data_IF_211006168667
#
_entry.id   IF_211006168667
#
_cell.length_a   1.000
_cell.length_b   1.000
_cell.length_c   1.000
_cell.angle_alpha   90.00
_cell.angle_beta   90.00
_cell.angle_gamma   90.00
#
_symmetry.space_group_name_H-M   'P 1'
#
loop_
_entity.id
_entity.type
_entity.pdbx_description
1 polymer ?
#
# COMPACT_ATOMS: atom_id res chain seq x y z
N UNK A 1 -9.62 15.89 -17.62
CA UNK A 1 -11.07 15.66 -17.33
C UNK A 1 -11.98 16.58 -16.24
N UNK A 2 -13.23 16.81 -16.31
CA UNK A 2 -13.89 17.82 -15.26
C UNK A 2 -14.52 17.26 -14.16
N UNK A 3 -14.06 18.52 -12.94
CA UNK A 3 -15.08 17.47 -11.62
C UNK A 3 -16.69 16.97 -11.88
N UNK A 4 -17.03 16.52 -11.38
CA UNK A 4 -18.34 16.06 -11.43
C UNK A 4 -19.14 15.54 -10.41
N UNK A 5 -20.56 15.79 -10.77
CA UNK A 5 -21.19 14.93 -9.07
C UNK A 5 -22.02 13.63 -10.18
N UNK A 6 -22.69 12.53 -9.18
CA UNK A 6 -23.52 11.64 -9.74
C UNK A 6 -24.43 11.16 -8.50
N UNK A 7 -25.16 10.82 -9.03
CA UNK A 7 -26.24 10.16 -8.09
C UNK A 7 -25.89 8.49 -7.85
N UNK A 8 -26.08 7.75 -6.62
CA UNK A 8 -25.31 6.62 -6.06
C UNK A 8 -26.49 6.09 -4.66
N UNK A 9 -26.47 5.19 -4.80
CA UNK A 9 -27.44 4.28 -3.53
C UNK A 9 -26.02 4.04 -2.31
N UNK A 10 -26.42 4.47 -0.97
CA UNK A 10 -26.07 4.41 -0.45
C UNK A 10 -25.88 2.87 0.60
N UNK A 11 -24.57 2.09 0.70
CA UNK A 11 -24.77 0.46 0.57
C UNK A 11 -24.84 0.52 2.24
N UNK A 12 -25.24 1.44 3.08
CA UNK A 12 -25.50 1.42 4.83
C UNK A 12 -27.19 1.54 4.38
N UNK A 13 -28.00 2.43 4.20
CA UNK A 13 -29.54 2.88 4.24
C UNK A 13 -30.04 2.55 2.86
N UNK A 14 -29.71 2.40 1.90
CA UNK A 14 -29.96 2.21 0.40
C UNK A 14 -30.71 3.57 -0.18
N UNK A 15 -30.71 4.61 0.79
CA UNK A 15 -31.09 5.60 -0.05
C UNK A 15 -29.63 6.38 -0.64
N UNK A 16 -30.26 7.80 -1.56
CA UNK A 16 -29.82 8.51 -2.84
C UNK A 16 -28.50 8.77 -1.86
N UNK A 17 -27.43 9.09 -2.43
CA UNK A 17 -26.47 9.70 -2.01
C UNK A 17 -25.73 10.31 -3.30
N UNK A 18 -25.22 11.04 -3.10
CA UNK A 18 -24.42 12.43 -4.06
C UNK A 18 -22.80 11.48 -4.51
N UNK A 19 -22.37 11.58 -5.38
CA UNK A 19 -20.83 10.87 -5.62
C UNK A 19 -20.28 12.29 -6.15
N UNK A 20 -19.00 12.50 -5.28
CA UNK A 20 -18.40 13.61 -6.75
C UNK A 20 -17.40 13.08 -7.03
N UNK A 21 -16.79 13.27 -8.01
CA UNK A 21 -15.66 13.10 -8.51
C UNK A 21 -14.87 13.62 -9.00
N UNK A 22 -13.14 14.25 -8.72
CA UNK A 22 -12.33 15.36 -8.89
C UNK A 22 -11.44 15.15 -9.87
N UNK A 23 -10.65 15.32 -10.60
CA UNK A 23 -9.71 14.76 -11.51
C UNK A 23 -8.39 15.76 -10.62
N UNK A 24 -7.54 14.99 -10.21
CA UNK A 24 -6.36 15.71 -9.61
C UNK A 24 -4.49 15.29 -10.29
N UNK A 25 -3.69 15.99 -10.25
CA UNK A 25 -2.41 15.54 -10.60
C UNK A 25 -1.60 15.38 -9.54
N UNK A 26 -1.52 14.25 -8.92
CA UNK A 26 -0.48 14.05 -8.41
C UNK A 26 0.94 13.49 -8.94
N UNK A 27 2.17 14.59 -8.19
CA UNK A 27 3.34 13.89 -8.36
C UNK A 27 3.83 12.20 -8.31
N UNK A 28 4.29 11.86 -9.46
CA UNK A 28 4.71 10.76 -9.61
C UNK A 28 3.79 9.80 -10.33
N UNK A 29 1.74 9.84 -9.80
CA UNK A 29 1.24 9.44 -10.52
C UNK A 29 0.88 9.77 -11.39
N UNK A 30 0.99 10.43 -11.71
CA UNK A 30 0.25 11.54 -13.14
C UNK A 30 -1.48 11.71 -12.77
N UNK A 31 -2.28 11.78 -13.76
CA UNK A 31 -3.82 12.33 -13.51
C UNK A 31 -4.59 11.00 -12.46
N UNK A 32 -5.13 11.18 -11.47
CA UNK A 32 -6.14 10.36 -10.50
C UNK A 32 -7.47 11.11 -10.03
N UNK A 33 -8.27 10.18 -10.14
CA UNK A 33 -10.16 10.36 -10.07
C UNK A 33 -9.87 9.89 -8.36
N UNK A 34 -10.58 11.66 -7.73
CA UNK A 34 -10.93 11.45 -6.42
C UNK A 34 -12.29 11.40 -6.20
N UNK A 35 -12.85 10.33 -5.79
CA UNK A 35 -14.38 9.97 -5.48
C UNK A 35 -14.54 10.24 -4.11
N UNK A 36 -15.37 11.08 -3.69
CA UNK A 36 -16.17 11.20 -2.47
C UNK A 36 -17.93 10.96 -2.67
N UNK A 37 -18.10 10.02 -1.62
CA UNK A 37 -19.61 9.87 -1.46
C UNK A 37 -19.77 10.38 0.08
N UNK A 38 -21.18 11.08 0.25
CA UNK A 38 -21.41 11.22 1.40
C UNK A 38 -23.59 11.12 1.65
N UNK A 39 -23.54 10.49 2.55
CA UNK A 39 -25.07 10.36 2.67
C UNK A 39 -25.31 10.70 4.01
N UNK A 40 -26.88 11.01 3.71
CA UNK A 40 -27.32 11.80 4.86
C UNK A 40 -27.40 11.06 5.95
N UNK A 41 -26.93 9.65 6.18
CA UNK A 41 -27.77 8.59 7.41
C UNK A 41 -26.30 8.85 8.11
N UNK A 42 -25.19 9.80 7.60
CA UNK A 42 -23.75 9.83 7.93
C UNK A 42 -22.60 8.96 7.33
N UNK A 43 -22.93 8.08 6.30
CA UNK A 43 -21.91 7.46 5.50
C UNK A 43 -21.37 8.21 4.91
N UNK A 44 -20.11 8.12 4.96
CA UNK A 44 -18.27 8.71 4.01
C UNK A 44 -17.87 7.72 3.73
N UNK A 45 -17.78 8.15 2.49
CA UNK A 45 -16.12 7.65 1.70
C UNK A 45 -15.26 8.50 0.91
N UNK A 46 -14.45 7.99 0.83
CA UNK A 46 -13.18 8.34 -0.06
C UNK A 46 -12.51 7.40 -0.99
N UNK A 47 -12.49 7.50 -2.05
CA UNK A 47 -11.40 6.85 -2.98
C UNK A 47 -10.59 6.99 -4.35
N UNK A 48 -9.80 6.35 -4.64
CA UNK A 48 -8.84 7.30 -5.55
C UNK A 48 -8.54 6.20 -6.28
N UNK A 49 -8.42 6.66 -8.03
CA UNK A 49 -8.85 6.26 -8.95
C UNK A 49 -7.75 6.67 -10.11
N UNK A 50 -6.43 5.51 -10.02
CA UNK A 50 -5.21 6.30 -10.71
C UNK A 50 -5.91 5.94 -12.36
N UNK A 51 -5.95 7.43 -13.50
CA UNK A 51 -6.27 7.04 -14.55
C UNK A 51 -5.16 7.06 -15.39
N UNK A 52 -3.79 7.42 -14.99
CA UNK A 52 -2.18 7.20 -15.79
C UNK A 52 -2.28 5.88 -16.38
N UNK A 53 -2.17 5.48 -17.06
CA UNK A 53 -1.65 3.91 -17.39
C UNK A 53 0.17 4.21 -18.17
N UNK A 54 1.13 3.89 -17.13
CA UNK A 54 2.54 3.85 -17.46
C UNK A 54 2.90 2.28 -17.90
N UNK A 55 3.97 2.41 -18.01
CA UNK A 55 4.61 0.92 -18.18
C UNK A 55 4.85 0.13 -17.38
N UNK A 56 5.13 -1.18 -17.24
CA UNK A 56 5.43 -1.76 -15.89
C UNK A 56 6.94 -1.60 -15.82
N UNK A 57 6.98 -1.31 -14.24
CA UNK A 57 7.71 -0.99 -13.47
C UNK A 57 8.10 -1.77 -12.32
N UNK A 58 9.34 -2.34 -12.19
CA UNK A 58 10.13 -3.11 -11.07
C UNK A 58 10.84 -1.91 -10.10
N UNK A 59 10.73 -1.57 -9.16
CA UNK A 59 11.65 -1.14 -7.91
C UNK A 59 12.35 -1.74 -6.97
N UNK A 60 13.60 -1.83 -6.25
CA UNK A 60 13.85 -2.47 -5.74
C UNK A 60 14.84 -1.45 -4.82
N UNK A 61 14.82 -1.36 -3.70
CA UNK A 61 15.90 -0.61 -2.67
C UNK A 61 15.91 -1.56 -1.51
N UNK A 62 17.70 -1.40 -0.88
CA UNK A 62 18.05 -2.24 0.14
C UNK A 62 17.86 -1.10 1.66
N UNK A 63 17.49 -2.05 2.17
CA UNK A 63 16.91 -1.38 3.72
C UNK A 63 18.26 -1.85 4.70
N UNK A 64 19.01 -1.09 4.95
CA UNK A 64 20.23 -0.93 5.79
C UNK A 64 20.27 -0.39 7.05
N UNK A 65 19.68 0.93 7.14
CA UNK A 65 19.83 1.35 8.58
C UNK A 65 18.24 1.97 8.88
N UNK A 66 18.38 2.67 10.41
CA UNK A 66 17.11 3.19 10.78
C UNK A 66 16.83 4.45 9.45
N UNK A 67 17.59 5.21 9.12
CA UNK A 67 17.03 6.33 8.13
C UNK A 67 16.76 5.92 6.72
N UNK A 68 16.75 4.51 6.00
CA UNK A 68 16.07 3.81 5.16
C UNK A 68 14.49 3.53 5.47
N UNK A 69 13.96 3.43 6.93
CA UNK A 69 13.00 3.24 7.33
C UNK A 69 11.82 4.25 6.35
N UNK A 70 12.39 5.93 6.75
CA UNK A 70 11.75 6.94 5.99
C UNK A 70 11.57 7.31 4.37
N UNK A 71 12.21 5.93 3.73
CA UNK A 71 12.08 6.06 2.47
C UNK A 71 10.89 6.01 1.66
N UNK A 72 10.19 6.70 1.17
CA UNK A 72 8.39 6.59 0.67
C UNK A 72 8.59 5.63 -0.47
N UNK A 73 7.17 5.59 -0.37
CA UNK A 73 6.92 3.82 -0.84
C UNK A 73 5.05 4.27 -1.35
N UNK A 74 5.02 4.33 -2.29
CA UNK A 74 3.93 4.62 -3.17
C UNK A 74 3.32 2.80 -3.84
N UNK A 75 2.30 2.66 -3.17
CA UNK A 75 1.95 1.40 -4.00
C UNK A 75 -0.04 1.33 -4.68
N UNK A 76 0.14 1.27 -5.67
CA UNK A 76 -1.16 0.79 -6.00
C UNK A 76 -2.01 -0.38 -6.00
N UNK A 77 -2.82 -0.42 -6.00
CA UNK A 77 -3.52 -2.03 -5.86
C UNK A 77 -2.90 -2.48 -6.85
N UNK A 78 -2.35 -2.77 -7.99
CA UNK A 78 -1.63 -3.51 -8.66
C UNK A 78 -0.49 -3.58 -8.25
N UNK A 79 0.46 -2.68 -7.85
CA UNK A 79 1.70 -3.49 -7.20
C UNK A 79 1.80 -4.37 -6.21
N UNK A 80 2.54 -5.62 -6.69
CA UNK A 80 3.15 -6.59 -5.92
C UNK A 80 4.29 -5.97 -5.12
N UNK A 81 4.02 -6.03 -3.89
CA UNK A 81 4.97 -5.81 -3.05
C UNK A 81 5.91 -7.30 -2.54
N UNK A 82 7.23 -7.61 -2.39
CA UNK A 82 7.80 -8.54 -1.96
C UNK A 82 9.25 -8.14 -1.18
N UNK A 83 9.11 -8.76 0.11
CA UNK A 83 10.14 -8.38 1.16
C UNK A 83 10.59 -10.42 1.28
N UNK A 84 11.70 -10.44 0.57
CA UNK A 84 12.20 -11.97 0.39
C UNK A 84 13.17 -11.96 1.54
N UNK A 85 13.97 -11.29 2.22
CA UNK A 85 14.38 -11.72 3.86
C UNK A 85 12.98 -12.09 4.90
N UNK A 86 11.93 -11.62 4.91
CA UNK A 86 10.73 -12.01 5.35
C UNK A 86 10.26 -13.19 5.08
N UNK A 87 10.20 -13.90 3.84
CA UNK A 87 9.34 -14.44 3.10
C UNK A 87 8.18 -13.91 3.14
N UNK A 88 7.73 -12.39 2.55
CA UNK A 88 6.57 -11.82 2.67
C UNK A 88 6.38 -11.45 1.23
N UNK A 89 5.16 -11.51 0.89
CA UNK A 89 4.26 -11.60 -0.51
C UNK A 89 3.22 -10.71 -0.63
N UNK A 90 2.68 -9.31 -1.17
CA UNK A 90 1.78 -9.12 -0.79
C UNK A 90 0.94 -8.76 -2.65
N UNK A 91 0.43 -9.74 -2.85
CA UNK A 91 -0.70 -9.59 -4.66
C UNK A 91 -1.41 -8.99 -5.30
N UNK A 92 -0.64 -8.55 -6.19
CA UNK A 92 -2.02 -7.70 -6.99
C UNK A 92 -3.58 -7.86 -6.27
N UNK A 93 -3.88 -6.56 -6.75
CA UNK A 93 -5.62 -6.35 -5.69
C UNK A 93 -5.85 -6.98 -4.15
N UNK A 94 -4.22 -7.53 -3.62
CA UNK A 94 -4.50 -7.74 -2.53
C UNK A 94 -3.98 -6.81 -1.52
N UNK A 95 -4.90 -6.35 -0.29
CA UNK A 95 -4.39 -5.13 0.61
C UNK A 95 -4.43 -4.18 -0.10
N UNK A 96 -4.85 -2.80 0.07
CA UNK A 96 -4.90 -1.42 0.20
C UNK A 96 -3.62 -0.71 -0.52
N UNK A 97 -4.06 0.11 -1.50
CA UNK A 97 -3.68 1.36 -2.32
C UNK A 97 -2.66 2.08 -1.15
N UNK A 98 -1.85 2.29 -1.05
CA UNK A 98 -1.23 3.69 -0.28
C UNK A 98 0.00 4.91 -0.50
N UNK A 99 0.12 5.67 -0.10
CA UNK A 99 1.30 6.14 0.21
C UNK A 99 2.13 6.27 1.54
N UNK A 100 3.04 5.73 2.00
CA UNK A 100 3.65 5.75 3.30
C UNK A 100 5.59 5.66 3.03
N UNK A 101 5.82 4.90 4.01
CA UNK A 101 7.30 4.83 3.69
C UNK A 101 7.70 3.29 4.31
N UNK A 102 8.60 3.05 4.31
CA UNK A 102 9.51 1.60 4.34
C UNK A 102 8.53 1.12 5.88
N UNK A 103 9.29 1.79 6.90
CA UNK A 103 8.57 1.44 8.50
C UNK A 103 6.59 1.21 8.13
N UNK A 104 6.16 2.27 7.58
CA UNK A 104 4.56 2.03 7.44
C UNK A 104 4.41 0.68 6.52
N UNK A 105 5.44 0.28 5.48
CA UNK A 105 5.25 -1.14 4.83
C UNK A 105 5.26 -2.31 5.90
N UNK A 106 6.36 -2.19 6.91
CA UNK A 106 6.87 -2.90 7.81
C UNK A 106 5.80 -3.13 8.62
N UNK A 107 4.87 -2.08 9.39
CA UNK A 107 3.66 -2.34 10.13
C UNK A 107 2.70 -2.70 9.46
N UNK A 108 2.08 -2.61 8.27
CA UNK A 108 1.21 -3.39 7.78
C UNK A 108 1.44 -5.06 7.90
N UNK A 109 2.92 -5.79 7.53
CA UNK A 109 3.36 -6.84 7.66
C UNK A 109 2.92 -7.31 9.15
N UNK A 110 3.67 -6.36 10.39
CA UNK A 110 3.05 -6.99 11.80
C UNK A 110 1.18 -6.46 11.80
N UNK A 111 0.55 -6.01 11.36
CA UNK A 111 -1.04 -6.13 11.71
C UNK A 111 -0.85 -7.12 11.03
N UNK A 112 -0.57 -7.85 10.07
CA UNK A 112 -1.52 -9.10 9.40
C UNK A 112 -0.65 -10.13 10.60
N UNK A 113 0.46 -10.27 10.73
CA UNK A 113 1.06 -11.07 11.89
C UNK A 113 -0.02 -10.95 12.96
N UNK A 114 -0.31 -10.42 13.41
CA UNK A 114 -1.17 -10.15 14.82
C UNK A 114 -2.45 -10.89 13.96
N UNK A 115 -3.04 -10.61 13.23
CA UNK A 115 -4.32 -11.01 13.22
C UNK A 115 -4.24 -12.82 12.76
N UNK A 116 -2.86 -12.69 11.82
CA UNK A 116 -3.27 -14.52 11.77
C UNK A 116 -2.66 -15.11 13.51
N UNK A 117 -1.36 -14.83 14.06
CA UNK A 117 -1.62 -15.56 15.37
C UNK A 117 -2.66 -16.02 16.08
N UNK A 118 -3.76 -15.11 15.69
CA UNK A 118 -5.11 -15.62 17.21
C UNK A 118 -5.35 -16.83 16.57
N UNK A 119 -5.58 -17.25 15.76
CA UNK A 119 -5.91 -19.09 14.92
C UNK A 119 -4.79 -19.63 14.61
N UNK A 120 -3.53 -19.53 15.10
CA UNK A 120 -2.32 -20.03 14.80
C UNK A 120 -2.41 -21.05 15.58
N UNK A 121 -1.45 -22.55 14.99
CA UNK A 121 -0.94 -23.61 16.49
C UNK A 121 0.86 -23.14 16.49
N UNK A 122 1.11 -23.73 17.62
CA UNK A 122 2.32 -23.64 18.50
C UNK A 122 3.28 -23.48 17.27
N UNK A 123 3.47 -23.86 16.07
CA UNK A 123 4.41 -23.97 15.26
C UNK A 123 4.11 -22.34 13.70
N UNK A 124 2.90 -22.39 13.76
CA UNK A 124 2.85 -21.39 13.49
C UNK A 124 3.22 -20.17 14.18
N UNK A 125 2.85 -19.82 15.55
CA UNK A 125 3.43 -19.04 16.23
C UNK A 125 4.58 -18.62 16.76
N UNK A 126 5.14 -19.59 16.30
CA UNK A 126 7.01 -19.87 16.35
C UNK A 126 7.81 -18.97 15.33
N UNK A 127 7.02 -19.21 14.08
CA UNK A 127 7.25 -18.34 13.03
C UNK A 127 6.93 -17.31 12.97
N UNK A 128 6.03 -16.76 13.40
CA UNK A 128 5.28 -15.44 13.57
C UNK A 128 6.00 -14.99 14.42
N UNK A 129 6.77 -14.98 15.71
CA UNK A 129 7.62 -14.62 16.43
C UNK A 129 8.97 -14.31 15.96
N UNK A 130 9.27 -15.65 14.93
CA UNK A 130 10.65 -15.22 14.36
C UNK A 130 10.49 -14.05 13.95
N UNK A 131 9.39 -14.06 13.00
CA UNK A 131 9.38 -13.08 11.89
C UNK A 131 9.22 -11.07 12.47
N UNK A 132 8.74 -11.52 13.63
CA UNK A 132 8.35 -9.97 14.28
C UNK A 132 9.53 -9.83 14.93
N UNK A 133 10.60 -10.80 15.29
CA UNK A 133 12.33 -10.60 15.50
C UNK A 133 13.09 -9.81 14.35
N UNK A 134 13.15 -11.04 13.55
CA UNK A 134 13.37 -10.34 12.07
C UNK A 134 12.99 -8.83 11.57
N UNK A 135 11.67 -8.23 12.20
CA UNK A 135 11.16 -7.26 11.79
C UNK A 135 12.04 -5.67 12.50
N UNK A 136 11.90 -6.38 13.98
CA UNK A 136 12.19 -5.36 15.16
C UNK A 136 14.16 -5.01 14.64
N UNK A 137 14.79 -6.08 14.31
CA UNK A 137 16.03 -6.19 13.80
C UNK A 137 16.58 -5.60 12.84
N UNK A 138 15.24 -4.95 11.66
CA UNK A 138 15.39 -4.31 10.52
C UNK A 138 15.37 -3.06 10.60
N UNK A 139 14.06 -2.70 12.10
CA UNK A 139 13.58 -1.33 12.27
C UNK A 139 15.01 -1.13 13.11
N UNK A 140 15.63 -1.53 13.91
CA UNK A 140 16.86 -1.20 14.42
C UNK A 140 18.34 -1.06 14.07
N UNK A 141 17.84 -0.79 12.64
CA UNK A 141 19.54 -1.15 11.50
C UNK A 141 20.47 -2.05 11.86
N UNK A 142 19.82 -3.30 12.34
CA UNK A 142 20.89 -4.70 12.50
C UNK A 142 20.62 -5.68 11.60
N UNK A 143 19.67 -5.42 11.09
CA UNK A 143 19.39 -6.59 9.89
C UNK A 143 19.32 -5.57 8.73
N UNK A 144 19.51 -6.13 7.34
CA UNK A 144 19.04 -5.95 6.09
C UNK A 144 17.72 -6.42 5.13
N UNK A 145 17.13 -6.16 4.41
CA UNK A 145 16.31 -6.37 3.74
C UNK A 145 15.98 -5.69 2.47
N UNK A 146 15.40 -6.31 1.16
CA UNK A 146 15.52 -5.56 0.30
C UNK A 146 13.42 -5.45 0.01
N UNK A 147 13.53 -4.48 -0.47
CA UNK A 147 11.67 -4.06 -0.58
C UNK A 147 11.94 -4.20 -2.01
N UNK A 148 10.80 -4.67 -2.54
CA UNK A 148 11.04 -4.92 -4.07
C UNK A 148 9.02 -4.48 -4.58
N UNK A 149 8.96 -3.43 -5.50
CA UNK A 149 7.70 -3.25 -5.55
C UNK A 149 7.65 -3.26 -7.28
N UNK A 150 6.88 -4.72 -7.91
CA UNK A 150 6.81 -4.60 -8.96
C UNK A 150 4.98 -4.42 -9.65
N UNK A 151 5.01 -3.29 -10.42
CA UNK A 151 3.52 -2.95 -10.91
C UNK A 151 3.27 -2.55 -12.41
N UNK A 152 2.67 -3.42 -13.10
CA UNK A 152 2.06 -3.87 -14.38
C UNK A 152 1.70 -2.19 -14.82
N UNK A 153 0.88 -1.62 -14.16
CA UNK A 153 0.67 -0.30 -14.46
C UNK A 153 1.26 0.95 -14.82
N UNK A 154 2.53 0.69 -13.82
CA UNK A 154 3.41 1.73 -13.52
C UNK A 154 3.14 2.78 -12.48
N UNK A 155 2.34 2.07 -11.67
CA UNK A 155 1.54 3.31 -11.09
C UNK A 155 2.27 3.09 -8.89
N UNK A 156 3.12 2.17 -9.02
CA UNK A 156 3.58 1.97 -8.06
C UNK A 156 5.30 2.71 -8.38
N UNK A 157 5.73 2.82 -6.84
CA UNK A 157 7.23 3.29 -7.11
C UNK A 157 7.78 3.62 -5.47
N UNK A 158 9.07 3.16 -5.26
CA UNK A 158 9.84 3.72 -4.43
C UNK A 158 11.17 4.57 -4.86
N UNK A 159 10.81 5.75 -3.84
CA UNK A 159 11.85 7.27 -4.41
C UNK A 159 12.68 7.22 -3.61
N UNK A 160 13.57 6.88 -3.97
CA UNK A 160 15.00 6.96 -3.35
C UNK A 160 16.13 7.31 -4.59
N UNK A 161 16.99 7.62 -4.28
CA UNK A 161 17.68 7.55 -5.37
C UNK A 161 19.14 6.53 -5.46
N UNK A 162 18.76 5.27 -4.38
CA UNK A 162 19.27 4.11 -4.24
C UNK A 162 18.61 3.18 -4.56
N UNK A 163 17.25 3.47 -5.24
CA UNK A 163 16.30 2.64 -5.78
C UNK A 163 16.67 2.54 -7.62
N UNK A 164 16.81 0.77 -7.62
CA UNK A 164 16.92 0.22 -8.78
C UNK A 164 16.22 0.30 -9.54
N UNK A 165 15.57 0.93 -10.79
CA UNK A 165 14.20 0.62 -11.41
C UNK A 165 14.34 0.23 -13.04
N UNK A 166 13.49 -0.55 -12.79
CA UNK A 166 13.30 -1.89 -14.45
C UNK A 166 11.85 -1.15 -15.32
#
# INVERSE_FOLDING_TARGET
MSEGQMKGVCPICGSEMTLRFVPYEVSYFGEVMIFNAVCGCGYKTTDVMILSKRRNKRYEVEVASEEDLSVRVVRSQYGRIEIPELGVVVEPKKGEAFISNVEGVLQRVESVLKLLERDANEEQKAKIAELFRKINEIKAGRRRMRLIIEDPTGNSAIISERANVE
#
